data_IF_314885114362
#
_entry.id   IF_314885114362
#
_cell.length_a   1.000
_cell.length_b   1.000
_cell.length_c   1.000
_cell.angle_alpha   90.00
_cell.angle_beta   90.00
_cell.angle_gamma   90.00
#
_symmetry.space_group_name_H-M   'P 1'
#
loop_
_entity.id
_entity.type
_entity.pdbx_description
1 polymer ?
#
# COMPACT_ATOMS: atom_id res chain seq x y z
N UNK A 1 -16.24 -4.17 5.17
CA UNK A 1 -16.38 -3.02 5.39
C UNK A 1 -14.63 -2.49 6.01
N UNK A 2 -14.69 -2.06 7.17
CA UNK A 2 -13.39 -2.06 8.02
C UNK A 2 -11.88 -2.50 7.38
N UNK A 3 -12.22 -3.58 7.19
CA UNK A 3 -11.03 -4.45 6.18
C UNK A 3 -10.39 -3.22 4.95
N UNK A 4 -11.90 -3.10 4.23
CA UNK A 4 -11.69 -2.47 2.83
C UNK A 4 -11.38 -0.63 2.99
N UNK A 5 -11.90 0.17 4.02
CA UNK A 5 -11.52 1.19 4.74
C UNK A 5 -10.18 1.36 5.04
N UNK A 6 -9.14 -0.06 5.54
CA UNK A 6 -7.51 -0.10 5.72
C UNK A 6 -7.08 0.09 4.37
N UNK A 7 -7.73 -0.75 3.44
CA UNK A 7 -7.28 -1.23 2.19
C UNK A 7 -6.80 0.42 1.45
N UNK A 8 -7.67 1.16 1.46
CA UNK A 8 -7.90 3.12 1.22
C UNK A 8 -6.55 3.76 1.96
N UNK A 9 -6.75 3.96 3.30
CA UNK A 9 -6.22 4.84 4.08
C UNK A 9 -5.16 4.16 5.07
N UNK A 10 -5.22 2.69 5.47
CA UNK A 10 -4.58 2.20 6.92
C UNK A 10 -2.73 2.52 6.32
N UNK A 11 -2.33 1.54 5.11
CA UNK A 11 -0.97 1.99 5.01
C UNK A 11 -0.24 3.73 4.87
N UNK A 12 -1.56 4.21 5.41
CA UNK A 12 -0.85 6.07 5.43
C UNK A 12 -0.15 5.98 6.75
N UNK A 13 -1.54 5.50 7.65
CA UNK A 13 -1.51 5.84 9.03
C UNK A 13 -0.74 4.99 9.69
N UNK A 14 -0.03 3.73 9.06
CA UNK A 14 1.02 2.48 9.76
C UNK A 14 2.23 2.70 9.35
N UNK A 15 2.24 2.94 8.07
CA UNK A 15 3.84 3.40 7.40
C UNK A 15 4.00 4.16 6.45
N UNK A 16 3.94 5.24 7.48
CA UNK A 16 3.55 7.10 6.18
C UNK A 16 5.27 7.32 5.47
N UNK A 17 6.20 6.73 5.72
CA UNK A 17 7.29 7.03 5.23
C UNK A 17 7.19 5.96 4.22
N UNK A 18 6.92 4.73 4.50
CA UNK A 18 6.41 3.46 3.26
C UNK A 18 6.08 3.96 2.21
N UNK A 19 5.02 4.37 2.03
CA UNK A 19 4.19 5.06 1.13
C UNK A 19 4.35 6.65 0.68
N UNK A 20 5.97 6.94 0.69
CA UNK A 20 6.53 8.08 0.81
C UNK A 20 6.09 9.25 1.53
N UNK A 21 5.18 9.50 2.16
CA UNK A 21 4.87 10.52 3.15
C UNK A 21 5.69 10.84 3.71
N UNK A 22 6.28 12.06 4.10
CA UNK A 22 7.72 12.00 5.24
C UNK A 22 7.30 13.67 5.18
N UNK A 23 7.11 13.85 6.57
CA UNK A 23 7.54 15.67 7.59
C UNK A 23 5.36 15.57 7.19
N UNK A 24 4.79 14.73 7.61
CA UNK A 24 3.26 14.68 8.11
C UNK A 24 3.31 15.16 9.66
N UNK A 25 2.84 16.62 9.61
CA UNK A 25 2.37 16.57 11.01
C UNK A 25 1.15 16.47 11.66
N UNK A 26 1.31 15.83 12.66
CA UNK A 26 0.71 15.33 13.61
C UNK A 26 -0.92 15.49 13.16
N UNK A 27 -1.10 17.12 13.37
CA UNK A 27 -2.56 17.34 12.86
C UNK A 27 -3.26 17.42 11.46
N UNK A 28 -2.25 16.97 10.49
CA UNK A 28 -2.44 16.37 9.60
C UNK A 28 -2.87 15.34 8.94
N UNK A 29 -2.45 14.02 9.93
CA UNK A 29 -3.05 12.57 9.88
C UNK A 29 -4.09 12.51 10.76
N UNK A 30 -4.63 13.52 12.18
CA UNK A 30 -5.47 13.95 12.53
C UNK A 30 -6.68 13.69 11.42
N UNK A 31 -5.90 14.97 10.92
CA UNK A 31 -7.52 15.44 10.15
C UNK A 31 -7.82 14.49 8.80
N UNK A 32 -6.91 13.71 8.28
CA UNK A 32 -6.75 12.59 7.63
C UNK A 32 -7.51 11.75 7.94
N UNK A 33 -7.69 11.18 9.19
CA UNK A 33 -8.23 10.07 9.79
C UNK A 33 -9.70 10.75 9.87
N UNK A 34 -9.58 11.82 10.73
CA UNK A 34 -11.00 12.62 10.92
C UNK A 34 -12.24 11.99 9.41
N UNK A 35 -11.28 12.80 8.39
CA UNK A 35 -11.74 12.39 7.13
C UNK A 35 -12.34 11.03 6.69
N UNK A 36 -11.58 10.17 7.18
CA UNK A 36 -11.80 8.60 6.59
C UNK A 36 -12.67 8.15 7.73
N UNK A 37 -12.93 8.69 8.90
CA UNK A 37 -14.14 8.25 10.34
C UNK A 37 -15.12 8.63 9.57
N UNK A 38 -15.34 9.72 8.61
CA UNK A 38 -16.64 10.65 8.48
C UNK A 38 -17.11 9.30 7.51
N UNK A 39 -16.20 8.75 6.69
CA UNK A 39 -16.54 8.43 5.12
C UNK A 39 -16.82 7.10 5.38
N UNK A 40 -16.27 6.58 6.77
CA UNK A 40 -16.48 5.27 6.71
C UNK A 40 -17.93 5.39 7.57
N UNK A 41 -18.78 6.20 8.34
CA UNK A 41 -19.72 6.57 9.02
C UNK A 41 -20.89 6.99 7.59
N UNK A 42 -20.60 7.55 6.49
CA UNK A 42 -21.14 7.75 5.73
C UNK A 42 -21.58 6.39 5.17
N UNK A 43 -20.57 5.58 4.95
CA UNK A 43 -20.81 4.39 4.00
C UNK A 43 -21.62 2.93 5.34
N UNK A 44 -22.28 3.30 6.29
CA UNK A 44 -23.00 2.87 6.96
C UNK A 44 -21.66 1.98 8.27
N UNK A 45 -20.54 2.07 8.14
CA UNK A 45 -19.81 1.63 9.27
C UNK A 45 -20.06 1.86 10.49
N UNK A 46 -20.73 1.27 11.38
CA UNK A 46 -21.11 1.88 13.00
C UNK A 46 -19.52 2.13 13.55
N UNK A 47 -20.03 3.23 14.57
CA UNK A 47 -18.42 3.53 15.17
C UNK A 47 -17.65 2.72 15.86
N UNK A 48 -18.45 1.65 16.02
CA UNK A 48 -17.43 0.90 17.31
C UNK A 48 -16.60 -0.22 16.09
N UNK A 49 -17.15 0.10 15.13
CA UNK A 49 -16.23 -0.92 13.81
C UNK A 49 -15.22 0.12 12.98
N UNK A 50 -15.21 1.45 12.99
CA UNK A 50 -14.67 2.06 12.42
C UNK A 50 -13.13 2.14 13.40
N UNK A 51 -12.03 1.95 12.18
CA UNK A 51 -10.50 1.74 12.39
C UNK A 51 -10.07 3.08 12.51
N UNK A 52 -10.79 4.32 11.91
CA UNK A 52 -10.53 5.66 12.73
C UNK A 52 -10.62 6.08 13.98
N UNK A 53 -10.25 6.26 14.64
CA UNK A 53 -9.96 6.44 15.80
C UNK A 53 -9.57 8.71 16.02
N UNK A 54 -9.92 8.84 17.22
CA UNK A 54 -9.64 10.41 18.10
C UNK A 54 -8.02 10.37 17.73
N UNK A 55 -7.27 9.83 18.53
CA UNK A 55 -6.07 9.88 18.16
C UNK A 55 -5.45 9.18 16.28
N UNK A 56 -3.98 9.61 16.53
CA UNK A 56 -3.19 8.74 15.12
C UNK A 56 -2.60 7.78 16.05
N UNK A 57 -2.63 7.46 17.04
CA UNK A 57 -1.73 6.50 18.07
C UNK A 57 -2.74 5.07 18.17
N UNK A 58 -3.69 5.28 18.38
CA UNK A 58 -5.02 4.20 18.72
C UNK A 58 -5.10 4.23 17.40
N UNK A 59 -5.53 4.61 16.30
CA UNK A 59 -5.87 4.38 14.73
C UNK A 59 -4.43 3.55 14.35
N UNK A 60 -3.12 3.53 14.26
CA UNK A 60 -2.17 3.00 14.11
C UNK A 60 -2.10 2.07 14.80
N UNK A 61 -2.15 1.77 15.90
CA UNK A 61 -2.27 0.32 16.55
C UNK A 61 -3.58 -0.60 16.21
N UNK A 62 -4.76 0.24 15.62
CA UNK A 62 -5.70 -0.71 15.32
C UNK A 62 -4.84 -0.84 14.02
N UNK A 63 -4.32 -0.30 13.15
CA UNK A 63 -4.16 -0.93 12.12
C UNK A 63 -2.73 -1.74 12.17
N UNK A 64 -2.28 -1.48 13.21
CA UNK A 64 -1.21 -2.51 13.27
C UNK A 64 -1.40 -3.78 13.28
N UNK A 65 -2.29 -4.20 14.42
CA UNK A 65 -3.30 -5.29 14.76
C UNK A 65 -3.68 -5.80 13.47
N UNK A 66 -4.81 -5.45 12.90
CA UNK A 66 -5.10 -5.69 11.38
C UNK A 66 -3.91 -6.55 10.66
N UNK A 67 -2.72 -5.49 10.33
CA UNK A 67 -1.60 -6.40 9.65
C UNK A 67 -1.45 -8.13 10.12
N UNK A 68 -0.88 -7.83 11.55
CA UNK A 68 -0.73 -9.06 12.17
C UNK A 68 -1.43 -10.16 12.60
N UNK A 69 -2.98 -9.54 12.52
CA UNK A 69 -3.61 -10.70 13.09
C UNK A 69 -4.35 -11.45 11.48
N UNK A 70 -4.74 -10.09 10.59
CA UNK A 70 -5.38 -10.46 9.49
C UNK A 70 -5.00 -10.54 8.40
N UNK A 71 -4.08 -9.11 8.33
CA UNK A 71 -3.64 -9.15 6.20
C UNK A 71 -2.01 -10.17 6.27
N UNK A 72 -1.56 -10.42 7.32
CA UNK A 72 -0.39 -11.07 7.28
C UNK A 72 -0.18 -13.02 7.34
N UNK A 73 -1.21 -13.50 8.00
CA UNK A 73 -1.46 -14.81 8.00
C UNK A 73 -2.42 -15.15 6.45
N UNK A 74 -3.14 -14.00 5.75
CA UNK A 74 -3.74 -14.56 4.61
C UNK A 74 -2.76 -14.35 3.18
N UNK A 75 -1.84 -13.68 3.80
CA UNK A 75 -0.69 -12.93 2.48
C UNK A 75 0.02 -14.26 2.17
N UNK A 76 0.66 -15.12 3.97
CA UNK A 76 1.45 -16.27 3.70
C UNK A 76 0.87 -17.53 3.03
N UNK A 77 -0.84 -17.34 3.20
CA UNK A 77 -1.18 -18.71 2.35
C UNK A 77 -1.54 -19.00 1.03
N UNK A 78 -1.33 -17.57 0.19
CA UNK A 78 -1.32 -17.66 -1.18
C UNK A 78 -2.33 -18.30 -1.91
N UNK A 79 -3.17 -17.80 -2.04
CA UNK A 79 -4.79 -18.23 -2.18
C UNK A 79 -4.75 -18.08 -4.16
N UNK A 80 -4.87 -18.56 -4.62
CA UNK A 80 -4.93 -18.61 -6.24
C UNK A 80 -5.82 -17.52 -6.55
N UNK A 81 -7.32 -17.72 -5.79
CA UNK A 81 -7.71 -16.08 -6.53
C UNK A 81 -7.15 -14.92 -6.07
N UNK A 82 -6.37 -15.27 -4.79
CA UNK A 82 -5.90 -13.53 -4.48
C UNK A 82 -4.88 -13.32 -5.78
N UNK A 83 -4.17 -13.82 -5.97
CA UNK A 83 -3.28 -13.78 -7.33
C UNK A 83 -4.12 -13.62 -8.34
N UNK A 84 -4.92 -14.40 -8.45
CA UNK A 84 -5.90 -13.72 -10.13
C UNK A 84 -6.38 -12.66 -9.74
N UNK A 85 -7.23 -12.00 -8.97
CA UNK A 85 -7.69 -10.65 -8.77
C UNK A 85 -6.58 -9.41 -8.65
N UNK A 86 -5.70 -10.00 -8.12
CA UNK A 86 -4.50 -8.55 -7.90
C UNK A 86 -3.69 -8.82 -9.31
N UNK A 87 -3.86 -9.29 -9.86
CA UNK A 87 -3.11 -9.68 -11.40
C UNK A 87 -3.93 -9.04 -12.14
N UNK A 88 -5.31 -9.01 -12.34
CA UNK A 88 -6.05 -8.39 -13.21
C UNK A 88 -6.68 -7.11 -12.64
N UNK A 89 -6.24 -6.45 -11.25
CA UNK A 89 -6.53 -5.38 -10.95
C UNK A 89 -5.23 -4.55 -11.68
N UNK A 90 -4.29 -4.78 -10.97
CA UNK A 90 -2.36 -3.88 -11.06
C UNK A 90 -2.66 -4.32 -12.81
N UNK A 91 -2.95 -5.21 -13.44
CA UNK A 91 -2.98 -5.46 -15.11
C UNK A 91 -4.03 -4.16 -15.75
N UNK A 92 -5.09 -4.26 -15.37
CA UNK A 92 -6.18 -2.62 -15.17
C UNK A 92 -5.40 -1.34 -15.49
N UNK A 93 -4.57 -0.81 -14.09
CA UNK A 93 -3.89 -0.09 -13.18
C UNK A 93 -2.81 0.36 -14.40
N UNK A 94 -2.14 -0.74 -14.74
CA UNK A 94 -0.61 -0.35 -15.39
C UNK A 94 -0.76 0.88 -16.66
N UNK A 95 -1.80 1.46 -16.65
CA UNK A 95 -2.13 2.49 -18.31
C UNK A 95 -1.89 3.92 -16.93
N UNK A 96 -2.68 3.68 -16.12
CA UNK A 96 -2.51 5.00 -15.20
C UNK A 96 -1.50 5.14 -14.33
N UNK A 97 -0.95 4.00 -13.93
CA UNK A 97 -0.31 3.75 -13.37
C UNK A 97 1.04 2.76 -13.09
N UNK A 98 2.40 3.18 -14.27
CA UNK A 98 2.85 2.02 -14.63
C UNK A 98 4.35 1.53 -13.59
N UNK A 99 4.16 1.58 -12.68
CA UNK A 99 4.63 1.48 -11.29
C UNK A 99 3.81 0.14 -10.95
N UNK A 100 3.22 -0.04 -11.52
CA UNK A 100 2.21 -1.90 -10.51
C UNK A 100 2.07 -2.31 -11.74
N UNK A 101 3.83 -3.57 -11.71
CA UNK A 101 3.92 -4.58 -12.41
C UNK A 101 3.65 -5.64 -11.16
N UNK A 102 2.52 -6.08 -11.37
CA UNK A 102 1.93 -7.37 -10.65
C UNK A 102 3.03 -8.25 -9.29
N UNK A 103 3.37 -8.74 -10.07
CA UNK A 103 4.60 -9.72 -9.16
C UNK A 103 5.53 -9.06 -8.46
N UNK A 104 6.61 -7.92 -8.73
CA UNK A 104 7.43 -6.99 -8.09
C UNK A 104 6.42 -5.93 -6.71
N UNK A 105 4.95 -5.67 -7.38
CA UNK A 105 4.31 -4.59 -6.66
C UNK A 105 3.56 -5.50 -5.39
N UNK A 106 2.96 -7.17 -5.52
CA UNK A 106 2.62 -8.01 -4.53
C UNK A 106 4.13 -8.49 -3.67
N UNK A 107 4.67 -8.14 -4.32
CA UNK A 107 6.37 -8.60 -3.05
C UNK A 107 6.80 -7.62 -2.37
N UNK A 108 6.66 -6.16 -2.57
CA UNK A 108 6.64 -5.13 -1.61
C UNK A 108 5.91 -5.07 -0.69
N UNK A 109 4.62 -5.38 -1.54
CA UNK A 109 3.33 -5.65 0.23
C UNK A 109 3.70 -6.73 0.45
N UNK A 110 3.98 -7.52 0.42
CA UNK A 110 4.19 -8.67 1.08
C UNK A 110 5.37 -8.63 2.24
N UNK A 111 6.63 -8.13 1.43
CA UNK A 111 7.89 -7.64 2.25
C UNK A 111 7.69 -6.86 3.64
N UNK A 112 6.77 -5.80 3.13
CA UNK A 112 6.65 -4.78 4.27
C UNK A 112 5.63 -5.63 5.35
N UNK A 113 4.62 -5.99 5.20
CA UNK A 113 3.97 -6.51 5.73
C UNK A 113 4.45 -7.82 6.92
N UNK A 114 5.22 -8.41 6.46
CA UNK A 114 6.38 -9.47 6.91
C UNK A 114 7.10 -8.92 7.59
N UNK A 115 7.98 -7.86 7.44
CA UNK A 115 9.05 -7.21 8.47
C UNK A 115 8.51 -6.48 9.17
N UNK A 116 7.39 -6.14 9.47
CA UNK A 116 6.78 -5.11 10.14
C UNK A 116 6.97 -5.56 11.57
N UNK A 117 6.46 -6.87 11.47
CA UNK A 117 6.63 -7.94 12.87
C UNK A 117 8.22 -8.07 13.53
N UNK A 118 8.95 -8.27 12.34
CA UNK A 118 10.72 -8.67 13.21
C UNK A 118 10.86 -7.45 13.74
N UNK A 119 10.16 -5.82 13.58
CA UNK A 119 10.72 -5.18 14.49
C UNK A 119 10.20 -5.04 15.71
N UNK A 120 8.71 -5.61 15.85
CA UNK A 120 8.07 -5.51 17.48
C UNK A 120 8.46 -6.64 17.96
N UNK A 121 8.98 -7.62 17.90
CA UNK A 121 9.61 -8.79 18.55
C UNK A 121 10.89 -8.55 19.20
N UNK A 122 11.86 -7.66 18.53
CA UNK A 122 13.24 -7.28 19.41
C UNK A 122 12.60 -6.37 20.67
N UNK A 123 11.84 -6.09 21.02
CA UNK A 123 11.42 -5.20 21.86
C UNK A 123 10.81 -5.45 22.90
N UNK A 124 10.53 -6.61 22.82
CA UNK A 124 9.89 -7.46 24.01
C UNK A 124 11.05 -8.72 24.37
N UNK A 125 11.12 -8.63 25.77
CA UNK A 125 12.57 -8.91 26.84
C UNK A 125 12.68 -10.14 26.55
N UNK A 126 14.41 -10.62 26.62
CA UNK A 126 15.10 -11.64 26.47
C UNK A 126 15.06 -12.85 26.91
N UNK A 127 14.23 -13.09 27.48
CA UNK A 127 13.56 -14.60 28.42
C UNK A 127 12.41 -15.29 27.52
N UNK A 128 12.14 -14.57 26.40
CA UNK A 128 10.87 -15.44 25.74
C UNK A 128 11.27 -15.89 24.15
N UNK A 129 13.06 -15.54 24.32
CA UNK A 129 13.63 -15.57 22.41
C UNK A 129 13.72 -16.79 22.31
N UNK A 130 13.46 -18.18 22.92
CA UNK A 130 13.16 -19.34 22.24
C UNK A 130 12.43 -19.92 21.67
N UNK A 131 10.65 -19.40 22.50
CA UNK A 131 9.62 -20.16 21.44
C UNK A 131 9.33 -19.13 19.96
N UNK A 132 9.74 -17.90 20.10
CA UNK A 132 9.08 -17.33 19.06
C UNK A 132 10.74 -17.18 18.06
N UNK A 133 11.62 -17.63 18.12
CA UNK A 133 12.98 -18.22 17.08
C UNK A 133 11.64 -19.20 16.20
N UNK A 134 10.73 -19.97 16.48
CA UNK A 134 10.16 -21.16 15.30
C UNK A 134 9.35 -20.50 14.39
N UNK A 135 8.92 -19.33 14.36
CA UNK A 135 8.53 -18.39 13.26
C UNK A 135 8.86 -17.43 12.56
N UNK A 136 10.24 -17.49 12.09
CA UNK A 136 11.03 -17.00 10.78
C UNK A 136 10.10 -16.88 10.13
N UNK A 137 9.00 -16.24 9.73
CA UNK A 137 8.30 -16.29 8.55
C UNK A 137 8.65 -15.66 7.23
N UNK A 138 9.40 -16.45 6.87
CA UNK A 138 10.02 -16.77 5.71
C UNK A 138 9.04 -15.75 4.50
N UNK A 139 9.65 -14.22 3.94
CA UNK A 139 8.71 -13.82 2.75
C UNK A 139 8.50 -14.69 1.92
N UNK A 140 7.22 -14.63 1.70
CA UNK A 140 6.89 -15.37 -0.03
C UNK A 140 7.22 -15.15 -0.86
N UNK A 141 8.14 -16.27 -1.05
CA UNK A 141 8.60 -16.67 -2.73
C UNK A 141 7.99 -16.70 -3.20
N UNK A 142 7.26 -15.30 -4.21
CA UNK A 142 6.64 -15.31 -5.47
C UNK A 142 7.70 -15.43 -6.39
N UNK A 143 8.28 -16.49 -6.83
CA UNK A 143 9.74 -16.44 -7.85
C UNK A 143 9.85 -15.34 -8.68
N UNK A 144 10.61 -14.31 -8.52
CA UNK A 144 10.53 -13.48 -8.76
C UNK A 144 12.14 -13.39 -9.77
N UNK A 145 12.28 -13.01 -10.86
CA UNK A 145 12.88 -12.63 -11.55
C UNK A 145 13.88 -11.91 -10.94
N UNK A 146 15.53 -12.02 -11.82
CA UNK A 146 16.18 -10.81 -11.14
C UNK A 146 16.13 -9.47 -11.41
N UNK A 147 15.83 -8.89 -12.75
CA UNK A 147 15.54 -7.79 -13.08
C UNK A 147 13.78 -7.67 -12.08
N UNK A 148 12.86 -8.09 -12.19
CA UNK A 148 12.03 -8.19 -11.28
C UNK A 148 12.14 -7.59 -10.19
N UNK A 149 13.44 -8.17 -8.89
CA UNK A 149 13.89 -7.84 -7.50
C UNK A 149 14.80 -6.28 -7.92
N UNK A 150 15.48 -5.84 -8.77
CA UNK A 150 16.07 -4.54 -9.29
C UNK A 150 14.79 -4.01 -9.56
N UNK A 151 14.13 -4.03 -9.86
CA UNK A 151 12.60 -3.25 -10.32
C UNK A 151 11.72 -2.49 -9.08
N UNK A 152 11.50 -3.42 -8.04
CA UNK A 152 10.95 -3.39 -6.81
C UNK A 152 11.77 -2.78 -5.79
N UNK A 153 13.34 -3.06 -6.10
CA UNK A 153 14.28 -2.19 -5.13
C UNK A 153 13.83 -0.61 -5.80
N UNK A 154 14.01 -0.35 -7.01
CA UNK A 154 14.05 0.68 -7.39
C UNK A 154 12.38 1.75 -7.66
N UNK A 155 11.52 0.90 -7.25
CA UNK A 155 10.19 1.35 -6.67
C UNK A 155 10.26 1.84 -5.60
N UNK A 156 10.90 1.10 -4.38
CA UNK A 156 11.21 0.93 -2.69
C UNK A 156 12.40 2.44 -2.74
N UNK A 157 13.28 2.61 -3.68
CA UNK A 157 14.01 4.07 -3.64
C UNK A 157 13.30 5.26 -4.34
N UNK A 158 12.50 5.03 -5.11
CA UNK A 158 11.82 6.32 -5.66
C UNK A 158 11.05 6.57 -4.67
N UNK A 159 10.19 5.82 -3.82
CA UNK A 159 9.44 6.08 -2.68
C UNK A 159 10.36 7.06 -1.85
N UNK A 160 10.79 6.24 -1.45
CA UNK A 160 12.09 7.08 -0.36
C UNK A 160 12.42 8.75 -1.14
N UNK A 161 12.65 8.95 -2.10
CA UNK A 161 13.01 9.94 -3.03
C UNK A 161 11.57 11.04 -2.49
N UNK A 162 10.44 10.92 -2.26
CA UNK A 162 9.36 11.75 -1.17
C UNK A 162 10.48 12.50 -0.05
N UNK A 163 11.40 12.20 0.58
CA UNK A 163 12.01 13.19 1.58
C UNK A 163 12.55 14.36 0.90
N UNK A 164 12.92 14.65 -0.29
CA UNK A 164 13.72 15.64 -1.06
C UNK A 164 12.29 16.41 -1.30
N UNK A 165 12.19 17.63 -1.01
CA UNK A 165 10.67 18.87 -1.07
C UNK A 165 11.11 19.03 -3.22
N UNK A 166 12.21 19.05 -3.61
CA UNK A 166 12.15 19.53 -5.32
C UNK A 166 11.96 18.54 -5.67
N UNK A 167 11.97 17.42 -5.06
CA UNK A 167 11.82 16.04 -6.09
C UNK A 167 10.47 15.75 -5.63
N UNK A 168 9.30 16.19 -4.66
CA UNK A 168 7.95 16.32 -4.52
C UNK A 168 7.29 17.40 -5.70
N UNK A 169 8.02 18.81 -5.22
CA UNK A 169 7.18 19.61 -6.67
C UNK A 169 7.32 19.00 -8.47
N UNK A 170 8.77 18.70 -8.31
CA UNK A 170 8.88 17.98 -9.70
C UNK A 170 7.57 17.14 -10.52
N UNK A 171 7.40 15.15 -9.02
CA UNK A 171 6.85 14.87 -9.22
C UNK A 171 5.30 15.28 -9.10
N UNK A 172 4.71 16.41 -8.56
CA UNK A 172 3.49 16.87 -8.37
C UNK A 172 2.99 17.53 -9.55
N UNK A 173 4.48 17.93 -10.38
CA UNK A 173 4.13 17.95 -12.30
C UNK A 173 4.01 17.12 -13.18
N UNK A 174 4.86 16.55 -12.93
CA UNK A 174 4.84 14.56 -14.00
C UNK A 174 3.14 14.32 -13.64
N UNK A 175 2.75 13.91 -12.41
CA UNK A 175 1.12 13.79 -12.02
C UNK A 175 0.36 14.94 -12.67
N UNK A 176 0.50 15.71 -12.91
CA UNK A 176 -0.52 16.85 -13.98
C UNK A 176 -0.31 16.68 -15.30
N UNK A 177 1.35 16.12 -15.61
CA UNK A 177 1.45 15.96 -17.42
C UNK A 177 0.45 14.66 -17.09
N UNK A 178 0.66 13.32 -16.39
CA UNK A 178 0.15 12.18 -16.84
C UNK A 178 -1.30 12.33 -16.42
N UNK A 179 -2.14 12.90 -16.20
CA UNK A 179 -3.61 13.18 -16.20
C UNK A 179 -3.83 13.85 -17.53
N UNK A 180 -3.64 14.75 -17.61
CA UNK A 180 -3.59 14.93 -19.16
C UNK A 180 -3.67 14.59 -20.13
N UNK A 181 -2.64 14.06 -20.05
CA UNK A 181 -1.97 12.82 -20.94
C UNK A 181 -2.96 11.68 -20.89
N UNK A 182 -3.54 11.27 -20.35
CA UNK A 182 -4.25 10.44 -20.10
C UNK A 182 -5.89 10.95 -20.74
N UNK A 183 -6.43 12.04 -20.06
CA UNK A 183 -7.99 12.76 -20.85
C UNK A 183 -7.05 13.28 -22.48
N UNK A 184 -6.25 13.41 -22.61
CA UNK A 184 -6.06 14.19 -24.38
C UNK A 184 -5.70 13.41 -25.02
N UNK A 185 -4.26 12.27 -24.59
CA UNK A 185 -3.51 11.65 -25.56
C UNK A 185 -3.22 10.27 -24.28
N UNK A 186 -4.11 8.66 -24.34
CA UNK A 186 -3.93 8.20 -23.51
C UNK A 186 -2.92 7.13 -24.45
N UNK A 187 -1.70 7.05 -24.80
CA UNK A 187 -1.13 6.07 -25.51
C UNK A 187 -0.50 4.86 -24.72
N UNK A 188 -0.65 5.23 -23.46
CA UNK A 188 -0.56 3.68 -22.65
C UNK A 188 -1.47 2.66 -22.70
N UNK A 189 -2.86 3.57 -22.87
CA UNK A 189 -4.04 2.58 -22.98
C UNK A 189 -4.53 2.22 -24.23
N UNK A 190 -3.83 3.33 -25.47
CA UNK A 190 -4.15 2.75 -26.83
C UNK A 190 -2.90 1.34 -27.14
N UNK A 191 -1.63 1.24 -26.63
CA UNK A 191 -1.14 0.24 -26.42
C UNK A 191 -1.59 -0.85 -25.74
N UNK A 192 -2.32 -0.74 -24.87
CA UNK A 192 -2.85 -2.12 -24.06
C UNK A 192 -4.24 -2.31 -24.45
N UNK A 193 -5.19 -1.59 -24.85
CA UNK A 193 -6.31 -1.93 -25.05
C UNK A 193 -6.96 -1.46 -26.28
N UNK A 194 -5.83 -0.71 -27.20
CA UNK A 194 -6.69 -0.24 -28.53
C UNK A 194 -7.30 1.14 -28.06
N UNK A 195 -7.19 1.84 -29.54
CA UNK A 195 -7.48 2.85 -29.93
C UNK A 195 -8.99 3.00 -29.45
N UNK A 196 -10.04 1.92 -29.71
CA UNK A 196 -11.22 1.95 -29.90
C UNK A 196 -11.76 1.82 -28.28
N UNK A 197 -11.25 1.35 -27.38
CA UNK A 197 -11.48 1.21 -25.98
C UNK A 197 -10.76 2.45 -25.18
N UNK A 198 -10.13 2.47 -25.54
CA UNK A 198 -9.10 4.07 -24.69
C UNK A 198 -9.57 5.64 -24.30
N UNK A 199 -11.06 5.60 -24.63
CA UNK A 199 -11.89 6.90 -24.49
C UNK A 199 -13.29 6.40 -24.02
N UNK A 200 -13.27 6.44 -22.25
CA UNK A 200 -14.37 6.12 -22.02
C UNK A 200 -15.18 7.86 -22.02
N UNK A 201 -16.43 7.90 -22.56
CA UNK A 201 -17.17 8.53 -22.53
C UNK A 201 -17.43 8.56 -20.40
N UNK A 202 -17.64 9.29 -19.93
CA UNK A 202 -17.85 9.15 -18.48
C UNK A 202 -19.54 9.91 -18.09
#
# INVERSE_FOLDING_TARGET
MALTQFGFMGFVVWKTKFVGIYGAKRRELEAFIHIWRVIGNIMGVEDRFNICRESVEETREICNELVERVFKPYMLKKHQDFYDMSNALLSGMWCMMPLFIHKPFIHIIATVIVKSSSQNVKSINNNDTRIVKSTVYQIPDFKLKNWEKIYAQVVVGFMRLFRFSAFRIFHQYVIYIALWLMEYFPFLAYYSFGRANSHIKI
#
